data_IF_049547600425
#
_entry.id   IF_049547600425
#
_cell.length_a   1.000
_cell.length_b   1.000
_cell.length_c   1.000
_cell.angle_alpha   90.00
_cell.angle_beta   90.00
_cell.angle_gamma   90.00
#
_symmetry.space_group_name_H-M   'P 1'
#
loop_
_entity.id
_entity.type
_entity.pdbx_description
1 polymer ?
#
# COMPACT_ATOMS: atom_id res chain seq x y z
N UNK A 1 -13.21 -7.17 -21.58
CA UNK A 1 -13.04 -8.08 -20.30
C UNK A 1 -12.28 -7.60 -18.90
N UNK A 2 -11.32 -6.88 -18.97
CA UNK A 2 -10.82 -6.10 -17.76
C UNK A 2 -12.12 -4.88 -17.15
N UNK A 3 -12.12 -4.26 -17.68
CA UNK A 3 -13.13 -2.66 -18.24
C UNK A 3 -14.31 -3.39 -17.04
N UNK A 4 -15.56 -4.34 -17.71
CA UNK A 4 -16.43 -4.63 -17.32
C UNK A 4 -16.62 -5.82 -15.99
N UNK A 5 -15.45 -6.46 -15.84
CA UNK A 5 -15.74 -7.60 -14.54
C UNK A 5 -14.65 -7.21 -13.84
N UNK A 6 -13.84 -6.55 -13.99
CA UNK A 6 -13.22 -6.01 -12.65
C UNK A 6 -13.39 -4.37 -12.28
N UNK A 7 -12.88 -3.69 -13.46
CA UNK A 7 -13.17 -2.25 -13.00
C UNK A 7 -14.85 -1.49 -12.78
N UNK A 8 -15.79 -2.10 -13.27
CA UNK A 8 -17.11 -1.90 -13.25
C UNK A 8 -17.84 -2.20 -12.34
N UNK A 9 -17.78 -3.35 -11.30
CA UNK A 9 -17.79 -3.48 -9.84
C UNK A 9 -16.93 -2.84 -8.61
N UNK A 10 -15.83 -2.45 -8.91
CA UNK A 10 -14.89 -1.66 -8.22
C UNK A 10 -15.58 0.01 -8.14
N UNK A 11 -16.27 0.25 -9.42
CA UNK A 11 -16.47 1.87 -9.40
C UNK A 11 -17.71 1.85 -9.00
N UNK A 12 -18.76 0.80 -9.16
CA UNK A 12 -20.04 0.35 -8.38
C UNK A 12 -19.75 0.73 -6.89
N UNK A 13 -18.96 -0.06 -6.40
CA UNK A 13 -18.82 -0.45 -4.90
C UNK A 13 -18.24 0.70 -4.41
N UNK A 14 -17.21 1.31 -5.24
CA UNK A 14 -16.56 3.06 -4.67
C UNK A 14 -17.79 4.15 -4.41
N UNK A 15 -18.91 4.08 -5.37
CA UNK A 15 -19.59 4.93 -5.53
C UNK A 15 -20.72 4.84 -4.58
N UNK A 16 -20.83 3.26 -4.14
CA UNK A 16 -22.00 2.91 -3.08
C UNK A 16 -21.52 3.31 -1.46
N UNK A 17 -20.07 3.38 -1.52
CA UNK A 17 -19.58 3.34 -0.18
C UNK A 17 -19.62 4.96 -0.31
N UNK A 18 -19.39 5.76 -1.00
CA UNK A 18 -19.34 7.33 -0.88
C UNK A 18 -20.70 7.77 -0.53
N UNK A 19 -21.51 7.31 -0.81
CA UNK A 19 -22.78 7.65 -1.00
C UNK A 19 -23.22 7.46 0.39
N UNK A 20 -23.00 6.06 1.06
CA UNK A 20 -23.06 5.72 2.24
C UNK A 20 -22.58 6.64 3.09
N UNK A 21 -20.87 7.07 3.31
CA UNK A 21 -20.40 8.41 3.81
C UNK A 21 -20.83 9.39 3.97
N UNK A 22 -21.52 9.83 3.06
CA UNK A 22 -21.99 11.23 2.96
C UNK A 22 -23.14 11.45 4.16
N UNK A 23 -23.56 10.44 4.54
CA UNK A 23 -24.99 10.63 5.46
C UNK A 23 -24.02 9.93 6.77
N UNK A 24 -22.88 9.21 6.81
CA UNK A 24 -22.40 9.22 8.17
C UNK A 24 -21.03 10.28 8.41
N UNK A 25 -21.29 11.70 8.59
CA UNK A 25 -20.46 11.94 9.03
C UNK A 25 -19.28 11.92 10.14
N UNK A 26 -18.12 12.42 9.69
CA UNK A 26 -17.42 12.18 10.90
C UNK A 26 -15.94 10.89 10.85
N UNK A 27 -15.89 10.30 10.16
CA UNK A 27 -15.10 8.73 9.91
C UNK A 27 -13.57 8.86 9.61
N UNK A 28 -12.67 8.85 10.65
CA UNK A 28 -11.65 9.16 10.56
C UNK A 28 -10.83 8.65 9.37
N UNK A 29 -10.52 8.88 8.25
CA UNK A 29 -9.30 8.30 6.90
C UNK A 29 -8.21 8.03 7.57
N UNK A 30 -8.02 6.76 8.48
CA UNK A 30 -6.79 6.35 8.30
C UNK A 30 -5.55 5.60 7.09
N UNK A 31 -5.04 6.64 6.69
CA UNK A 31 -3.79 5.94 5.23
C UNK A 31 -3.51 4.86 6.31
N UNK A 32 -3.20 4.01 4.74
CA UNK A 32 -2.56 2.48 4.93
C UNK A 32 -1.15 2.33 6.01
N UNK A 33 -0.24 3.93 5.89
CA UNK A 33 1.22 4.07 6.38
C UNK A 33 0.76 4.05 8.44
N UNK A 34 -0.58 4.96 8.08
CA UNK A 34 -0.60 5.19 9.63
C UNK A 34 -1.45 3.28 10.41
N UNK A 35 -2.40 2.74 9.61
CA UNK A 35 -2.79 1.76 10.51
C UNK A 35 -1.78 0.55 10.28
N UNK A 36 -0.74 0.61 9.43
CA UNK A 36 0.36 -0.16 9.70
C UNK A 36 1.34 0.31 10.81
N UNK A 37 1.13 1.39 10.82
CA UNK A 37 1.80 2.08 12.24
C UNK A 37 1.42 1.72 13.85
N UNK A 38 -0.12 1.72 13.52
CA UNK A 38 -0.73 1.48 14.43
C UNK A 38 -0.75 -0.03 14.98
N UNK A 39 -0.59 -0.73 13.76
CA UNK A 39 -0.22 -2.08 14.34
C UNK A 39 0.97 -2.96 14.56
N UNK A 40 1.67 -1.95 15.10
CA UNK A 40 3.18 -1.80 15.27
C UNK A 40 3.76 -2.06 14.26
N UNK A 41 3.63 -2.05 12.60
CA UNK A 41 4.60 -2.65 11.72
C UNK A 41 5.95 -1.64 11.73
N UNK A 42 7.12 -1.91 11.50
CA UNK A 42 7.74 -0.83 11.19
C UNK A 42 8.38 -0.39 9.70
N UNK A 43 7.93 0.64 9.05
CA UNK A 43 8.62 0.58 8.00
C UNK A 43 9.84 0.68 7.46
N UNK A 44 10.41 -0.10 6.20
CA UNK A 44 11.60 -0.66 5.65
C UNK A 44 11.65 -0.47 4.39
N UNK A 45 13.10 0.23 4.49
CA UNK A 45 13.63 1.29 3.37
C UNK A 45 13.92 0.18 2.03
N UNK A 46 13.15 0.16 1.01
CA UNK A 46 13.55 -0.32 -0.76
C UNK A 46 14.72 -0.85 -0.73
N UNK A 47 15.38 -1.84 -1.41
CA UNK A 47 16.46 -2.20 -1.61
C UNK A 47 16.89 -1.07 -3.00
N UNK A 48 17.72 -0.81 -3.01
CA UNK A 48 17.97 -0.06 -4.69
C UNK A 48 17.96 -0.67 -5.83
N UNK A 49 18.47 -2.23 -5.49
CA UNK A 49 18.16 -3.20 -6.67
C UNK A 49 16.54 -3.30 -7.05
N UNK A 50 15.53 -3.07 -6.43
CA UNK A 50 14.33 -3.48 -6.51
C UNK A 50 13.70 -2.33 -7.52
N UNK A 51 14.30 -0.62 -6.59
CA UNK A 51 13.65 0.54 -7.30
C UNK A 51 14.57 0.26 -9.02
N UNK A 52 15.67 0.03 -8.93
CA UNK A 52 16.31 -0.14 -10.43
C UNK A 52 15.36 -1.01 -11.12
N UNK A 53 15.25 -2.37 -10.47
CA UNK A 53 14.58 -3.58 -11.29
C UNK A 53 12.82 -2.68 -11.94
N UNK A 54 12.57 -2.13 -11.12
CA UNK A 54 10.72 -1.73 -11.16
C UNK A 54 11.41 -0.51 -12.79
N UNK A 55 12.74 0.26 -12.48
CA UNK A 55 12.70 1.21 -13.47
C UNK A 55 12.88 0.47 -15.23
N UNK A 56 13.84 -0.71 -15.18
CA UNK A 56 14.15 -1.24 -15.99
C UNK A 56 12.68 -1.77 -16.57
N UNK A 57 12.12 -2.54 -15.65
CA UNK A 57 11.19 -2.67 -16.08
C UNK A 57 9.94 -1.62 -17.22
N UNK A 58 9.72 -0.59 -16.32
CA UNK A 58 9.01 0.55 -17.20
C UNK A 58 9.67 0.80 -18.22
N UNK A 59 10.88 1.02 -18.80
CA UNK A 59 11.67 1.52 -19.46
C UNK A 59 11.23 0.63 -20.53
N UNK A 60 11.00 -0.75 -20.59
CA UNK A 60 10.95 -1.79 -21.91
C UNK A 60 9.46 -1.54 -22.16
N UNK A 61 8.08 -1.24 -21.25
CA UNK A 61 6.85 -1.61 -21.52
C UNK A 61 6.27 0.51 -21.50
N UNK A 62 7.03 0.74 -21.54
CA UNK A 62 6.19 2.38 -21.43
C UNK A 62 5.41 3.02 -22.20
N UNK A 63 4.29 2.64 -22.19
CA UNK A 63 3.29 3.17 -22.85
C UNK A 63 2.63 4.44 -22.18
N UNK A 64 3.39 5.27 -21.57
CA UNK A 64 3.15 6.38 -20.50
C UNK A 64 2.97 5.93 -18.41
N UNK A 65 3.59 5.18 -18.69
CA UNK A 65 3.32 4.37 -17.14
C UNK A 65 5.08 4.77 -16.63
N UNK A 66 4.99 5.57 -14.95
CA UNK A 66 6.19 6.06 -14.38
C UNK A 66 6.01 5.45 -13.56
N UNK A 67 7.47 5.48 -12.15
CA UNK A 67 7.65 4.62 -10.86
C UNK A 67 8.52 5.84 -10.43
N UNK A 68 7.57 6.18 -8.91
CA UNK A 68 7.97 7.16 -8.22
C UNK A 68 8.39 6.73 -7.06
N UNK A 69 9.44 6.83 -6.04
CA UNK A 69 10.01 6.54 -4.70
C UNK A 69 9.15 7.72 -4.01
N UNK A 70 7.90 7.39 -3.65
CA UNK A 70 7.33 8.55 -2.87
C UNK A 70 7.53 8.21 -1.12
N UNK A 71 8.48 7.35 -0.51
CA UNK A 71 9.01 7.70 0.50
C UNK A 71 10.37 6.07 0.43
N UNK A 72 11.17 6.61 1.60
CA UNK A 72 12.00 5.42 1.78
C UNK A 72 11.45 3.76 1.25
N UNK A 73 10.27 3.57 2.09
CA UNK A 73 9.65 1.95 1.97
C UNK A 73 8.87 2.09 0.87
N UNK A 74 8.41 2.92 0.07
CA UNK A 74 7.16 2.65 -0.67
C UNK A 74 7.49 3.46 -2.27
N UNK A 75 7.10 2.95 -3.13
CA UNK A 75 7.15 3.01 -4.69
C UNK A 75 5.73 3.16 -5.37
N UNK A 76 5.26 3.95 -5.94
CA UNK A 76 4.11 4.60 -6.91
C UNK A 76 4.32 4.33 -8.03
N UNK A 77 3.37 3.41 -8.51
CA UNK A 77 3.08 3.33 -10.25
C UNK A 77 2.20 4.51 -10.69
N UNK A 78 2.35 4.88 -11.84
CA UNK A 78 1.59 5.77 -11.84
C UNK A 78 1.54 5.38 -13.54
N UNK A 79 0.08 6.42 -14.79
CA UNK A 79 -0.22 5.92 -15.41
C UNK A 79 -0.50 8.04 -16.29
N UNK A 80 0.46 8.31 -16.86
CA UNK A 80 0.90 10.03 -16.85
C UNK A 80 0.78 10.23 -15.76
N UNK A 81 0.03 11.58 -15.26
CA UNK A 81 -0.22 12.11 -14.03
C UNK A 81 -0.99 11.45 -12.68
N UNK A 82 -1.59 10.18 -13.18
CA UNK A 82 -2.32 9.34 -12.49
C UNK A 82 -1.79 8.27 -11.63
N UNK A 83 -1.78 8.45 -10.19
CA UNK A 83 -1.76 7.18 -9.10
C UNK A 83 -2.44 6.06 -9.31
N UNK A 84 -1.91 5.14 -9.84
CA UNK A 84 -2.74 3.55 -9.89
C UNK A 84 -2.56 2.62 -8.89
N UNK A 85 -1.31 2.56 -8.36
CA UNK A 85 -0.89 1.13 -7.23
C UNK A 85 0.24 1.76 -6.80
N UNK A 86 -0.07 1.80 -5.50
CA UNK A 86 1.41 1.58 -4.42
C UNK A 86 1.98 0.57 -3.90
N UNK A 87 3.23 0.18 -3.65
CA UNK A 87 3.88 -1.39 -3.48
C UNK A 87 4.49 -0.10 -1.69
N UNK A 88 4.93 -0.80 -0.27
CA UNK A 88 5.32 -0.68 0.05
C UNK A 88 5.70 -2.18 1.22
N UNK A 89 6.97 -1.52 2.10
CA UNK A 89 8.00 -2.25 2.55
C UNK A 89 7.77 -2.39 4.12
N UNK A 90 7.24 -3.28 4.88
CA UNK A 90 7.01 -3.21 6.30
C UNK A 90 7.86 -4.63 7.09
N UNK A 91 8.27 -4.22 8.03
CA UNK A 91 8.95 -5.22 9.02
C UNK A 91 7.47 -5.52 10.32
N UNK A 92 7.57 -6.94 10.70
CA UNK A 92 6.55 -7.09 11.48
C UNK A 92 7.18 -6.53 13.31
N UNK A 93 6.38 -6.37 13.85
CA UNK A 93 6.80 -6.49 15.44
C UNK A 93 7.44 -7.30 16.09
N UNK A 94 8.31 -7.63 16.88
CA UNK A 94 8.78 -8.50 16.94
C UNK A 94 7.98 -9.40 18.06
N UNK A 95 8.09 -10.68 17.98
CA UNK A 95 7.22 -11.75 19.28
C UNK A 95 7.54 -11.17 20.17
N UNK A 96 6.30 -11.36 21.15
CA UNK A 96 6.20 -10.65 22.54
C UNK A 96 6.75 -11.90 23.38
N UNK A 97 7.65 -11.41 24.02
CA UNK A 97 8.54 -12.43 25.04
C UNK A 97 8.23 -12.39 26.42
N UNK A 98 7.03 -13.05 25.77
CA UNK A 98 5.92 -13.16 27.19
C UNK A 98 5.73 -14.62 28.07
N UNK A 99 6.81 -15.56 27.53
CA UNK A 99 6.73 -17.04 28.18
C UNK A 99 7.91 -17.57 28.10
N UNK A 100 8.87 -16.97 28.97
CA UNK A 100 10.14 -17.13 29.55
C UNK A 100 10.66 -17.16 30.21
N UNK A 101 9.70 -16.60 31.43
CA UNK A 101 9.67 -16.24 32.90
C UNK A 101 9.68 -17.20 34.31
N UNK A 102 9.29 -18.33 33.26
CA UNK A 102 8.06 -19.12 34.20
C UNK A 102 9.08 -20.51 34.13
N UNK A 103 10.34 -20.80 34.01
CA UNK A 103 10.63 -21.86 34.08
C UNK A 103 12.32 -21.41 34.93
N UNK A 104 12.45 -21.83 36.38
CA UNK A 104 13.25 -22.80 37.01
C UNK A 104 13.44 -22.84 38.42
N UNK A 105 13.24 -24.02 39.23
CA UNK A 105 13.00 -24.23 40.53
C UNK A 105 14.09 -23.87 41.24
#
# INVERSE_FOLDING_TARGET
>A
MVERLVLGPRISGAVEIEFRRSEQKNAPQFGWAGMMAAAGFGAVALSYFNLCQAKLMLDLFNFGYLVEEEAENKLVLYWKSLRLVSASVWSAPPPSTAASAMEVP
#
